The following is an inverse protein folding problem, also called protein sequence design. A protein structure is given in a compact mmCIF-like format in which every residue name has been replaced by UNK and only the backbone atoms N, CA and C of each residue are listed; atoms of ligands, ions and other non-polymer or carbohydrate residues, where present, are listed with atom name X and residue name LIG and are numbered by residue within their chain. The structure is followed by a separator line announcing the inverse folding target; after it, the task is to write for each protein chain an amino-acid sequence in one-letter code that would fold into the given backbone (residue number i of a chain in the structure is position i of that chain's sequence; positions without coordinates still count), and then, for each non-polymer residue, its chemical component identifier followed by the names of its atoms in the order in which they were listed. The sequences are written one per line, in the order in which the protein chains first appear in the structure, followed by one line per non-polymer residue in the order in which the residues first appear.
data_IF_492915404791
#
_entry.id   IF_492915404791
#
_cell.length_a   1.000
_cell.length_b   1.000
_cell.length_c   1.000
_cell.angle_alpha   90.00
_cell.angle_beta   90.00
_cell.angle_gamma   90.00
#
_symmetry.space_group_name_H-M   'P 1'
#
loop_
_entity.id
_entity.type
_entity.pdbx_description
1 polymer ?
#
# COMPACT_ATOMS: atom_id res chain seq x y z
N UNK A 1 13.94 18.04 5.18
CA UNK A 1 13.14 18.74 3.95
C UNK A 1 12.33 19.55 4.43
N UNK A 2 11.93 21.00 4.01
CA UNK A 2 11.40 21.97 4.89
C UNK A 2 10.04 22.49 4.27
N UNK A 3 9.84 21.87 3.14
CA UNK A 3 9.02 22.00 1.68
C UNK A 3 7.81 21.05 1.38
N UNK A 4 6.93 21.17 1.32
CA UNK A 4 5.41 20.21 1.27
C UNK A 4 5.25 20.13 -0.40
N UNK A 5 6.59 19.15 -0.83
CA UNK A 5 6.52 18.49 -1.89
C UNK A 5 7.88 17.78 -1.87
N UNK A 6 7.53 16.66 -2.22
CA UNK A 6 8.69 15.40 -2.70
C UNK A 6 8.99 15.72 -4.33
N UNK A 7 10.25 15.60 -4.67
CA UNK A 7 10.45 15.69 -5.83
C UNK A 7 11.59 14.04 -5.99
N UNK A 8 10.92 13.48 -6.22
CA UNK A 8 11.52 11.53 -6.96
C UNK A 8 11.55 11.74 -8.30
N UNK A 9 12.62 10.67 -8.28
CA UNK A 9 12.62 10.39 -10.00
C UNK A 9 11.59 9.04 -10.16
N UNK A 10 11.22 8.54 -11.32
CA UNK A 10 10.62 7.84 -11.82
C UNK A 10 11.11 7.08 -12.44
N UNK A 11 10.87 5.56 -12.65
CA UNK A 11 11.08 4.31 -13.40
C UNK A 11 12.88 4.69 -13.97
N UNK A 12 14.04 4.58 -13.08
CA UNK A 12 15.42 4.71 -13.80
C UNK A 12 15.74 3.79 -14.34
N UNK A 13 17.10 2.84 -15.27
CA UNK A 13 16.89 2.15 -15.48
C UNK A 13 17.90 1.75 -14.84
N UNK A 14 18.34 0.24 -14.25
CA UNK A 14 19.71 -0.13 -13.94
C UNK A 14 20.86 -0.45 -14.64
N UNK A 15 20.62 0.12 -15.52
CA UNK A 15 21.92 -0.28 -16.91
C UNK A 15 22.03 0.99 -17.55
N UNK A 16 23.16 0.90 -17.63
CA UNK A 16 23.94 1.94 -18.57
C UNK A 16 23.48 1.68 -20.15
N UNK A 17 23.43 2.80 -21.13
CA UNK A 17 22.55 2.90 -21.98
C UNK A 17 23.82 1.73 -23.29
N UNK A 18 24.69 1.66 -23.26
CA UNK A 18 25.72 1.32 -23.78
C UNK A 18 26.22 -0.27 -23.50
N UNK A 19 26.13 -1.58 -23.92
CA UNK A 19 26.46 -3.03 -23.42
C UNK A 19 27.78 -2.71 -23.42
N UNK A 20 28.58 -3.44 -22.49
CA UNK A 20 29.95 -3.04 -22.56
C UNK A 20 30.65 -4.10 -23.58
N UNK A 21 32.09 -3.59 -24.35
CA UNK A 21 33.20 -3.56 -25.08
C UNK A 21 33.95 -4.75 -24.91
N UNK A 22 34.48 -5.39 -25.49
CA UNK A 22 35.96 -6.47 -25.74
C UNK A 22 37.23 -5.17 -25.87
N UNK A 23 37.77 -5.05 -24.95
CA UNK A 23 38.57 -4.10 -24.61
C UNK A 23 40.10 -4.77 -25.00
N UNK A 24 40.90 -4.20 -25.86
CA UNK A 24 42.13 -4.81 -26.03
C UNK A 24 43.50 -4.24 -25.24
N UNK A 25 44.27 -4.86 -24.66
CA UNK A 25 45.36 -4.08 -23.51
C UNK A 25 45.78 -3.32 -23.89
N UNK A 26 45.81 -2.08 -23.12
CA UNK A 26 46.05 -0.57 -23.58
C UNK A 26 45.37 0.13 -24.34
N UNK A 27 43.96 -0.54 -24.62
CA UNK A 27 42.98 0.69 -25.12
C UNK A 27 42.31 1.32 -24.33
N UNK A 28 41.73 2.33 -24.45
CA UNK A 28 41.12 3.36 -24.01
C UNK A 28 39.25 2.60 -23.94
N UNK A 29 38.80 2.71 -22.26
CA UNK A 29 37.53 2.27 -22.47
C UNK A 29 36.76 2.86 -22.89
N UNK A 30 35.69 2.31 -23.39
CA UNK A 30 34.14 2.76 -23.76
C UNK A 30 33.46 3.92 -22.48
N UNK A 31 33.01 5.27 -23.15
CA UNK A 31 32.38 5.51 -22.16
C UNK A 31 31.10 5.31 -22.44
N UNK A 32 29.66 5.07 -21.54
CA UNK A 32 28.73 4.73 -21.89
C UNK A 32 28.21 5.99 -20.91
N UNK A 33 26.81 6.00 -20.94
CA UNK A 33 26.08 6.95 -20.06
C UNK A 33 25.24 5.88 -18.37
N UNK A 34 25.10 7.13 -17.65
CA UNK A 34 24.21 6.45 -17.00
C UNK A 34 22.77 7.69 -17.04
N UNK A 35 21.52 6.91 -17.75
CA UNK A 35 20.79 7.40 -17.47
C UNK A 35 19.82 7.78 -16.26
N UNK A 36 19.09 8.79 -15.81
CA UNK A 36 18.51 9.00 -14.90
C UNK A 36 17.14 9.17 -15.35
N UNK A 37 16.11 8.76 -14.25
CA UNK A 37 14.41 8.63 -14.44
C UNK A 37 14.06 10.09 -14.57
N UNK A 38 12.70 10.14 -14.72
CA UNK A 38 11.60 11.33 -14.74
C UNK A 38 11.40 11.88 -13.60
N UNK A 39 12.35 13.35 -13.61
CA UNK A 39 11.99 13.68 -12.39
C UNK A 39 10.07 14.69 -12.05
N UNK A 40 9.81 13.93 -10.88
CA UNK A 40 8.19 14.20 -10.70
C UNK A 40 8.47 14.94 -9.63
N UNK A 41 7.00 15.97 -9.32
CA UNK A 41 7.01 16.38 -7.84
C UNK A 41 5.87 16.14 -7.22
N UNK A 42 5.73 15.34 -6.13
CA UNK A 42 4.47 15.53 -5.71
C UNK A 42 4.57 16.32 -4.58
N UNK A 43 3.14 16.66 -4.11
CA UNK A 43 2.79 17.71 -3.20
C UNK A 43 1.99 17.32 -2.00
N UNK A 44 2.58 16.91 -1.02
CA UNK A 44 1.56 17.04 0.21
C UNK A 44 0.19 17.64 0.53
N UNK A 45 -0.42 16.88 0.69
CA UNK A 45 -2.07 17.58 0.89
C UNK A 45 -2.63 17.20 2.64
N UNK A 46 -3.46 18.26 2.64
CA UNK A 46 -3.81 18.72 4.19
C UNK A 46 -5.17 17.50 4.17
N UNK A 47 -5.11 16.65 4.83
CA UNK A 47 -6.59 15.76 4.82
C UNK A 47 -6.72 16.30 6.08
N UNK A 48 -7.55 16.76 6.68
CA UNK A 48 -8.69 16.55 7.88
C UNK A 48 -9.72 17.12 8.12
N UNK A 49 -10.69 17.07 9.18
CA UNK A 49 -12.26 16.87 9.77
C UNK A 49 -12.32 17.13 11.20
N UNK A 50 -13.47 17.63 11.31
CA UNK A 50 -13.41 18.41 12.90
C UNK A 50 -14.83 17.50 13.17
N UNK A 51 -15.55 17.31 14.19
CA UNK A 51 -16.29 16.85 14.97
C UNK A 51 -16.98 17.84 15.97
N UNK A 52 -17.84 18.31 16.65
CA UNK A 52 -18.12 18.84 17.58
C UNK A 52 -18.40 17.45 18.76
N UNK A 53 -18.33 17.81 20.20
CA UNK A 53 -18.62 17.37 21.00
C UNK A 53 -19.47 18.18 22.61
N UNK A 54 -20.68 18.29 22.18
CA UNK A 54 -21.55 19.26 23.00
C UNK A 54 -21.27 18.98 24.91
N UNK A 55 -21.02 19.94 26.02
CA UNK A 55 -21.11 19.24 27.42
C UNK A 55 -22.06 18.76 27.96
N UNK A 56 -23.02 18.66 27.24
CA UNK A 56 -24.37 17.76 27.41
C UNK A 56 -24.36 16.58 27.52
N UNK A 57 -23.38 16.74 26.06
CA UNK A 57 -22.96 15.00 25.52
C UNK A 57 -22.28 14.43 26.90
N UNK A 58 -21.10 15.11 27.15
CA UNK A 58 -20.31 14.80 27.94
C UNK A 58 -20.87 14.54 29.13
N UNK A 59 -21.38 15.01 29.96
CA UNK A 59 -22.19 15.26 31.84
C UNK A 59 -23.33 14.02 31.55
N UNK A 60 -23.67 13.62 30.14
CA UNK A 60 -24.73 12.65 30.32
C UNK A 60 -24.11 11.26 29.99
N UNK A 61 -22.97 11.00 29.24
CA UNK A 61 -22.11 10.23 28.65
C UNK A 61 -21.08 10.05 28.95
N UNK A 62 -20.62 10.95 29.93
CA UNK A 62 -19.18 10.60 30.34
C UNK A 62 -18.03 11.09 29.86
N UNK A 63 -16.60 10.61 29.93
CA UNK A 63 -15.83 10.89 29.01
C UNK A 63 -15.47 10.22 27.85
N UNK A 64 -17.06 9.14 27.67
CA UNK A 64 -16.64 8.02 26.43
C UNK A 64 -17.14 8.29 25.00
N UNK A 65 -18.15 10.37 24.66
CA UNK A 65 -18.13 10.49 23.58
C UNK A 65 -17.03 11.20 22.77
N UNK A 66 -15.90 11.65 24.24
CA UNK A 66 -14.83 12.37 23.25
C UNK A 66 -14.01 11.27 22.81
N UNK A 67 -13.49 10.31 23.53
CA UNK A 67 -12.76 9.40 23.10
C UNK A 67 -13.01 8.59 22.12
N UNK A 68 -14.87 8.05 21.92
CA UNK A 68 -15.01 7.77 20.43
C UNK A 68 -15.32 8.19 19.67
N UNK A 69 -15.59 9.79 19.72
CA UNK A 69 -15.44 10.75 18.48
C UNK A 69 -13.99 11.02 18.07
N UNK A 70 -12.55 10.69 18.55
CA UNK A 70 -11.65 11.07 18.35
C UNK A 70 -11.16 9.70 17.50
N UNK A 71 -11.23 8.54 18.10
CA UNK A 71 -11.41 7.17 17.32
C UNK A 71 -11.82 7.14 15.88
N UNK A 72 -13.56 7.48 15.67
CA UNK A 72 -13.92 7.72 14.50
C UNK A 72 -13.57 8.42 13.74
N UNK A 73 -12.65 9.49 14.14
CA UNK A 73 -11.83 10.57 13.37
C UNK A 73 -10.80 10.01 12.96
N UNK A 74 -10.07 9.77 13.64
CA UNK A 74 -8.49 8.45 12.95
C UNK A 74 -8.93 7.32 12.38
N UNK A 75 -9.91 6.65 12.51
CA UNK A 75 -10.00 5.33 11.18
C UNK A 75 -10.65 6.32 10.26
N UNK A 76 -11.62 7.37 10.28
CA UNK A 76 -11.74 7.56 8.65
C UNK A 76 -10.46 8.62 8.14
N UNK A 77 -9.62 8.97 8.77
CA UNK A 77 -8.54 9.34 8.39
C UNK A 77 -7.90 8.58 7.20
N UNK A 78 -7.36 7.23 8.42
CA UNK A 78 -6.75 6.48 7.90
C UNK A 78 -7.39 5.26 6.66
N UNK A 79 -8.29 5.21 6.76
CA UNK A 79 -9.41 4.73 5.41
C UNK A 79 -9.04 5.88 4.28
N UNK A 80 -9.22 6.69 4.37
CA UNK A 80 -9.27 7.68 3.52
C UNK A 80 -7.81 7.43 2.81
N UNK A 81 -7.15 7.83 3.46
CA UNK A 81 -5.48 7.97 3.07
C UNK A 81 -5.18 6.72 2.55
N UNK A 82 -5.30 5.48 3.08
CA UNK A 82 -5.13 4.35 2.21
C UNK A 82 -5.71 4.17 1.41
N UNK A 83 -7.19 4.77 0.90
CA UNK A 83 -8.07 4.66 -0.71
C UNK A 83 -6.94 5.43 -1.24
N UNK A 84 -6.38 6.73 -1.17
CA UNK A 84 -5.56 7.09 -1.82
C UNK A 84 -4.50 6.78 -2.35
N UNK A 85 -3.70 5.99 -1.24
CA UNK A 85 -2.62 5.43 -1.69
C UNK A 85 -2.99 4.20 -2.86
N UNK A 86 -3.85 3.51 -2.53
CA UNK A 86 -4.25 2.31 -3.52
C UNK A 86 -4.80 2.90 -4.98
N UNK A 87 -5.15 4.07 -5.29
CA UNK A 87 -5.73 4.80 -6.01
C UNK A 87 -4.83 4.98 -6.88
N UNK A 88 -3.72 5.97 -6.02
CA UNK A 88 -2.19 6.01 -7.26
C UNK A 88 -1.60 4.85 -7.42
N UNK A 89 -0.94 4.07 -6.62
CA UNK A 89 -0.30 2.47 -6.98
C UNK A 89 -1.58 2.15 -8.56
N UNK A 90 -3.03 2.00 -7.90
CA UNK A 90 -3.52 1.38 -9.17
C UNK A 90 -3.76 2.07 -10.52
N UNK A 91 -3.58 3.60 -10.49
CA UNK A 91 -3.17 4.34 -11.58
C UNK A 91 -1.98 4.37 -12.24
N UNK A 92 -1.20 4.10 -11.55
CA UNK A 92 0.55 4.14 -11.99
C UNK A 92 0.85 2.89 -12.44
N UNK A 93 0.43 1.54 -12.10
CA UNK A 93 0.78 0.61 -12.26
C UNK A 93 -0.25 -0.16 -13.53
N UNK A 94 -0.15 -0.21 -14.76
CA UNK A 94 -0.34 -0.52 -16.07
C UNK A 94 -0.66 -1.57 -16.39
N UNK A 95 0.82 -2.43 -16.21
CA UNK A 95 0.97 -3.89 -16.44
C UNK A 95 -0.07 -4.70 -16.00
N UNK A 96 -0.94 -5.67 -16.32
CA UNK A 96 -1.96 -6.71 -16.20
C UNK A 96 -2.15 -7.90 -17.01
N UNK A 97 -2.48 -8.90 -16.30
CA UNK A 97 -2.75 -10.11 -17.24
C UNK A 97 -4.23 -10.74 -16.54
N UNK A 98 -4.85 -11.37 -17.51
CA UNK A 98 -5.92 -12.03 -16.96
C UNK A 98 -5.69 -12.78 -16.10
N UNK A 99 -6.26 -13.82 -14.94
CA UNK A 99 -6.55 -15.14 -14.60
C UNK A 99 -6.62 -15.71 -14.96
N UNK A 100 -5.81 -17.30 -15.16
CA UNK A 100 -6.61 -17.99 -16.05
C UNK A 100 -7.98 -18.34 -16.25
N UNK A 101 -8.58 -18.35 -14.65
CA UNK A 101 -9.95 -18.38 -14.09
C UNK A 101 -10.83 -17.60 -12.97
N UNK A 102 -11.86 -17.61 -12.74
CA UNK A 102 -11.85 -16.28 -11.60
C UNK A 102 -12.16 -17.54 -10.50
N UNK A 103 -11.13 -16.99 -9.09
CA UNK A 103 -10.74 -17.63 -8.35
C UNK A 103 -12.43 -18.22 -7.47
N UNK A 104 -13.26 -18.07 -7.48
CA UNK A 104 -15.11 -18.11 -7.09
C UNK A 104 -14.82 -20.23 -7.77
N UNK A 105 -14.19 -20.62 -8.83
CA UNK A 105 -14.20 -21.74 -9.40
C UNK A 105 -13.16 -22.19 -9.63
N UNK A 106 -11.81 -21.67 -9.78
CA UNK A 106 -10.59 -21.75 -9.89
C UNK A 106 -10.00 -22.84 -8.61
N UNK A 107 -9.30 -23.61 -9.22
CA UNK A 107 -7.80 -24.83 -8.41
C UNK A 107 -7.28 -24.02 -7.69
N UNK A 108 -6.41 -24.48 -6.44
CA UNK A 108 -5.42 -23.96 -5.59
C UNK A 108 -4.15 -23.73 -6.56
N UNK A 109 -4.34 -24.92 -7.85
CA UNK A 109 -3.00 -24.82 -8.78
C UNK A 109 -3.14 -23.75 -9.63
N UNK A 110 -4.27 -23.40 -9.75
CA UNK A 110 -4.56 -22.21 -11.00
C UNK A 110 -4.33 -21.09 -10.37
N UNK A 111 -5.13 -20.79 -9.37
CA UNK A 111 -4.83 -19.67 -8.27
C UNK A 111 -3.43 -19.66 -8.00
N UNK A 112 -2.53 -20.54 -7.36
CA UNK A 112 -1.14 -20.31 -7.37
C UNK A 112 -0.04 -20.18 -8.57
N UNK A 113 -0.71 -20.20 -10.15
CA UNK A 113 0.36 -20.34 -11.43
C UNK A 113 -0.01 -18.90 -11.66
N UNK A 114 -1.68 -18.13 -11.37
CA UNK A 114 -1.42 -17.01 -11.89
C UNK A 114 -0.53 -16.02 -11.34
N UNK A 115 -0.54 -16.24 -9.90
CA UNK A 115 0.31 -15.29 -8.63
C UNK A 115 1.82 -15.53 -9.12
N UNK A 116 2.26 -16.84 -9.44
CA UNK A 116 3.43 -16.77 -9.67
C UNK A 116 3.97 -16.72 -10.90
N UNK A 117 3.24 -16.85 -12.57
CA UNK A 117 3.50 -16.15 -13.23
C UNK A 117 3.19 -14.46 -13.40
N UNK A 118 2.63 -13.69 -12.79
CA UNK A 118 3.02 -12.38 -12.10
C UNK A 118 3.94 -12.28 -11.54
N UNK A 119 4.51 -12.50 -10.52
CA UNK A 119 5.79 -12.78 -10.64
C UNK A 119 6.93 -13.15 -11.02
N UNK A 120 7.28 -14.18 -12.00
CA UNK A 120 7.57 -14.12 -13.21
C UNK A 120 8.10 -12.66 -14.06
N UNK A 121 6.58 -12.21 -14.83
CA UNK A 121 6.92 -11.66 -15.65
C UNK A 121 7.58 -10.11 -14.80
N UNK A 122 7.66 -9.58 -13.75
CA UNK A 122 7.86 -8.89 -13.10
C UNK A 122 9.78 -9.10 -13.22
N UNK A 123 10.06 -10.63 -12.77
CA UNK A 123 11.13 -10.86 -12.92
C UNK A 123 11.92 -10.40 -13.91
N UNK A 124 10.69 -10.82 -15.53
CA UNK A 124 11.88 -11.35 -16.45
C UNK A 124 11.92 -9.63 -17.02
N UNK A 125 11.56 -8.66 -16.19
CA UNK A 125 11.93 -7.14 -16.69
C UNK A 125 13.42 -7.22 -16.58
N UNK A 126 14.20 -8.17 -15.68
CA UNK A 126 15.44 -7.81 -15.43
C UNK A 126 16.04 -6.67 -14.92
N UNK A 127 15.00 -6.17 -14.16
CA UNK A 127 15.17 -4.54 -13.43
C UNK A 127 15.82 -4.88 -12.09
N UNK A 128 15.95 -6.33 -11.58
CA UNK A 128 16.66 -6.47 -9.91
C UNK A 128 15.10 -6.28 -8.91
N UNK A 129 13.84 -5.91 -9.72
CA UNK A 129 12.77 -6.28 -8.86
C UNK A 129 12.53 -7.50 -8.07
N UNK A 130 12.48 -7.94 -7.12
CA UNK A 130 12.24 -8.86 -6.02
C UNK A 130 10.69 -8.79 -5.87
N UNK A 131 9.91 -9.37 -6.09
CA UNK A 131 7.92 -9.13 -5.82
C UNK A 131 8.15 -10.20 -4.60
N UNK A 132 7.46 -9.76 -3.28
CA UNK A 132 7.09 -9.88 -1.99
C UNK A 132 5.89 -9.92 -1.62
N UNK A 133 4.48 -8.77 -2.11
CA UNK A 133 3.68 -8.52 -1.99
C UNK A 133 2.31 -9.25 -2.54
N UNK A 134 1.68 -9.36 -2.24
CA UNK A 134 0.31 -9.87 -3.17
C UNK A 134 -1.00 -9.15 -2.26
N UNK A 135 -1.28 -8.21 -2.71
CA UNK A 135 -2.72 -7.29 -2.14
C UNK A 135 -4.02 -7.83 -2.68
N UNK A 136 -4.48 -8.35 -2.02
CA UNK A 136 -6.24 -8.67 -2.23
C UNK A 136 -7.16 -8.18 -1.58
N UNK A 137 -8.20 -8.69 -2.29
CA UNK A 137 -10.37 -8.43 -1.64
C UNK A 137 -9.97 -9.58 -0.35
N UNK A 138 -10.95 -8.77 0.73
CA UNK A 138 -11.45 -10.08 1.61
C UNK A 138 -11.97 -11.32 0.77
N UNK A 139 -13.03 -10.66 -0.32
CA UNK A 139 -13.62 -11.81 -0.65
C UNK A 139 -12.65 -12.77 -1.43
N UNK A 140 -11.61 -12.18 -2.27
CA UNK A 140 -11.24 -12.96 -3.35
C UNK A 140 -9.90 -13.76 -2.78
N UNK A 141 -9.67 -13.06 -1.05
CA UNK A 141 -8.61 -14.25 -0.38
C UNK A 141 -9.41 -15.01 0.64
N UNK A 142 -11.23 -14.79 0.60
CA UNK A 142 -11.40 -16.25 0.87
C UNK A 142 -11.70 -17.54 -0.35
N UNK A 143 -11.65 -16.68 -1.08
CA UNK A 143 -11.88 -17.98 -2.27
C UNK A 143 -10.46 -18.51 -2.56
N UNK A 144 -9.48 -17.82 -2.48
CA UNK A 144 -8.08 -18.20 -2.88
C UNK A 144 -7.76 -19.17 -1.52
N UNK A 145 -7.98 -18.85 -0.37
CA UNK A 145 -7.77 -19.82 1.45
C UNK A 145 -8.89 -21.10 1.26
N UNK A 146 -9.80 -20.68 0.97
CA UNK A 146 -10.60 -21.73 0.76
C UNK A 146 -10.39 -23.51 -0.11
N UNK A 147 -9.48 -22.51 -1.62
CA UNK A 147 -8.93 -23.47 -2.54
C UNK A 147 -7.95 -24.07 -2.06
N UNK A 148 -6.90 -23.53 -1.03
CA UNK A 148 -5.36 -23.69 -0.80
C UNK A 148 -5.26 -24.70 0.23
N UNK A 149 -6.66 -24.79 1.37
CA UNK A 149 -7.01 -25.54 2.60
C UNK A 149 -7.64 -27.12 1.56
N UNK A 150 -8.62 -26.97 0.14
CA UNK A 150 -8.85 -28.30 0.29
C UNK A 150 -8.36 -28.75 -0.63
N UNK A 151 -7.07 -28.15 -1.24
CA UNK A 151 -5.93 -28.62 -1.98
C UNK A 151 -4.72 -29.60 -1.01
N UNK A 152 -4.42 -29.12 0.34
CA UNK A 152 -3.78 -29.11 1.60
C UNK A 152 -2.48 -28.25 1.08
N UNK A 153 -2.12 -27.51 0.53
CA UNK A 153 -1.33 -26.55 0.51
C UNK A 153 -1.07 -26.26 1.47
N UNK A 154 -1.64 -25.78 2.76
CA UNK A 154 -1.70 -24.94 4.12
C UNK A 154 -0.70 -26.24 4.75
N UNK A 155 -0.19 -26.10 6.11
CA UNK A 155 0.61 -27.03 7.01
C UNK A 155 -0.98 -27.19 7.82
N UNK A 156 -0.69 -28.75 7.94
CA UNK A 156 -1.59 -29.03 8.86
C UNK A 156 -1.69 -29.27 10.31
N UNK A 157 0.33 -29.89 10.21
CA UNK A 157 0.26 -29.96 11.72
C UNK A 157 1.33 -29.01 12.21
N UNK A 158 1.23 -27.47 12.23
CA UNK A 158 1.67 -26.73 12.78
C UNK A 158 0.50 -25.64 13.04
N UNK A 159 -0.09 -25.06 13.56
CA UNK A 159 -1.21 -24.68 14.19
C UNK A 159 -0.57 -23.42 14.16
N UNK A 160 0.36 -22.74 14.38
CA UNK A 160 0.96 -21.35 14.62
C UNK A 160 1.37 -20.97 13.26
N UNK A 161 1.48 -21.73 12.66
CA UNK A 161 1.70 -21.11 11.44
C UNK A 161 0.48 -21.82 9.95
N UNK A 162 -0.53 -22.06 10.64
CA UNK A 162 -1.77 -22.27 9.62
C UNK A 162 -2.47 -21.37 9.56
N UNK A 163 -2.60 -20.38 8.60
CA UNK A 163 -3.07 -19.00 8.39
C UNK A 163 -5.26 -19.27 8.80
N UNK A 164 -5.69 -20.46 8.52
CA UNK A 164 -6.65 -21.24 8.65
C UNK A 164 -7.36 -21.10 10.08
N UNK A 165 -6.41 -20.83 10.88
CA UNK A 165 -6.40 -21.22 12.20
C UNK A 165 -5.93 -20.08 13.14
N UNK A 166 -4.85 -19.27 12.74
CA UNK A 166 -4.12 -17.78 13.04
C UNK A 166 -5.30 -16.56 12.59
N UNK A 167 -5.71 -17.12 11.34
CA UNK A 167 -6.18 -15.48 10.48
C UNK A 167 -4.74 -14.57 10.25
N UNK A 168 -3.49 -14.48 10.66
CA UNK A 168 -2.43 -14.27 10.06
C UNK A 168 -2.23 -14.32 8.46
N UNK A 169 -1.80 -12.98 7.89
CA UNK A 169 -1.36 -12.81 6.70
C UNK A 169 -0.21 -14.05 6.64
N UNK A 170 -0.56 -15.28 5.39
CA UNK A 170 0.53 -16.32 4.95
C UNK A 170 1.86 -15.60 4.20
N UNK A 171 2.40 -16.13 4.35
CA UNK A 171 3.43 -16.29 3.23
C UNK A 171 3.82 -17.18 2.31
N UNK A 172 3.39 -17.15 0.83
CA UNK A 172 2.72 -18.06 -0.03
C UNK A 172 3.69 -17.70 -1.01
N UNK A 173 4.67 -18.69 -1.90
CA UNK A 173 5.44 -18.68 -3.25
C UNK A 173 6.94 -17.58 -2.59
N UNK A 174 6.67 -17.23 -1.24
CA UNK A 174 7.66 -16.00 -0.74
C UNK A 174 6.94 -14.63 -1.02
N UNK A 175 5.91 -14.58 -1.20
CA UNK A 175 4.76 -13.69 -1.31
C UNK A 175 3.92 -13.10 -0.33
N UNK A 176 3.82 -12.10 0.60
CA UNK A 176 2.69 -12.07 1.51
C UNK A 176 1.99 -11.57 1.35
N UNK A 177 0.64 -12.09 1.56
CA UNK A 177 -0.76 -11.92 1.37
C UNK A 177 -1.18 -10.96 1.84
N UNK A 178 -1.60 -9.55 1.95
CA UNK A 178 -2.21 -8.55 2.53
C UNK A 178 -3.95 -8.37 1.92
N UNK A 179 -4.39 -8.57 2.67
CA UNK A 179 -5.71 -8.50 2.34
C UNK A 179 -6.39 -6.97 2.73
N UNK A 180 -7.22 -6.28 2.18
CA UNK A 180 -7.85 -4.88 2.08
C UNK A 180 -9.16 -4.94 1.74
N UNK A 181 -10.14 -4.33 2.21
CA UNK A 181 -11.55 -3.89 1.38
C UNK A 181 -11.40 -2.99 0.90
N UNK A 182 -10.31 -1.98 0.75
CA UNK A 182 -9.69 -1.00 -0.18
C UNK A 182 -9.63 -0.66 -1.38
N UNK A 183 -9.33 -1.64 -2.19
CA UNK A 183 -8.71 -1.69 -3.39
C UNK A 183 -9.87 -1.09 -4.43
N UNK A 184 -9.28 -0.21 -5.06
CA UNK A 184 -10.06 0.35 -5.98
C UNK A 184 -10.52 -0.12 -7.61
N UNK A 185 -9.98 -1.16 -7.91
CA UNK A 185 -10.57 -1.88 -8.83
C UNK A 185 -11.12 -3.41 -8.35
N UNK A 186 -12.43 -3.25 -8.61
CA UNK A 186 -12.81 -4.57 -8.77
C UNK A 186 -11.93 -6.00 -9.10
N UNK A 187 -12.40 -7.08 -8.80
CA UNK A 187 -11.69 -7.95 -9.88
C UNK A 187 -10.39 -8.11 -9.88
N UNK A 188 -9.79 -7.62 -9.06
CA UNK A 188 -8.24 -7.28 -9.40
C UNK A 188 -7.73 -7.85 -8.23
N UNK A 189 -6.51 -8.42 -8.44
CA UNK A 189 -5.27 -8.93 -7.22
C UNK A 189 -3.90 -8.05 -8.13
N UNK A 190 -2.57 -7.32 -6.76
CA UNK A 190 -1.71 -7.06 -7.45
C UNK A 190 -0.64 -7.56 -6.57
N UNK A 191 -0.06 -7.98 -7.03
CA UNK A 191 1.34 -8.50 -7.39
C UNK A 191 2.95 -7.50 -7.05
N UNK A 192 3.36 -7.09 -5.92
CA UNK A 192 4.14 -5.87 -6.07
C UNK A 192 5.41 -5.98 -5.27
N UNK A 193 6.80 -5.74 -5.42
CA UNK A 193 7.50 -5.42 -4.69
C UNK A 193 7.47 -4.16 -3.63
N UNK A 194 7.54 -4.45 -2.71
CA UNK A 194 7.16 -3.38 -1.71
C UNK A 194 8.43 -2.72 -1.19
N UNK A 195 9.41 -3.05 -1.36
CA UNK A 195 10.44 -2.09 -1.34
C UNK A 195 10.87 -1.11 -2.38
N UNK A 196 10.92 -1.12 -3.29
CA UNK A 196 10.84 -0.78 -4.57
C UNK A 196 9.64 0.03 -5.46
N UNK A 197 8.49 -0.12 -5.25
CA UNK A 197 7.45 0.61 -5.96
C UNK A 197 6.97 1.56 -5.45
N UNK A 198 7.02 2.17 -4.32
CA UNK A 198 7.27 3.93 -3.70
C UNK A 198 7.31 3.87 -2.19
N UNK A 199 6.55 4.27 -1.48
CA UNK A 199 6.37 5.29 -0.34
C UNK A 199 5.34 6.03 -0.16
N UNK A 200 5.24 6.11 1.22
CA UNK A 200 4.44 7.71 2.00
C UNK A 200 4.96 8.93 1.73
N UNK A 201 5.20 10.25 2.04
CA UNK A 201 5.65 11.49 2.21
C UNK A 201 4.69 11.79 3.13
N UNK A 202 4.78 11.72 4.47
CA UNK A 202 4.38 12.27 5.58
C UNK A 202 4.81 13.95 5.96
N UNK A 203 4.78 14.81 6.23
CA UNK A 203 4.97 15.98 6.37
C UNK A 203 4.17 16.62 7.69
N UNK A 204 5.29 16.84 9.26
CA UNK A 204 5.10 17.59 9.83
C UNK A 204 4.84 18.76 9.85
N UNK A 205 3.85 19.58 10.19
CA UNK A 205 3.12 20.72 9.73
C UNK A 205 3.74 21.92 11.35
N UNK A 206 3.40 20.22 11.96
CA UNK A 206 3.18 21.01 13.78
C UNK A 206 2.46 22.05 14.02
N UNK A 207 1.98 22.40 15.04
CA UNK A 207 0.86 23.21 15.76
C UNK A 207 0.58 22.75 17.05
N UNK A 208 0.02 24.20 17.69
CA UNK A 208 -0.09 23.77 19.30
C UNK A 208 -1.07 23.62 19.56
N UNK A 209 -1.26 22.21 20.53
CA UNK A 209 -2.52 21.75 20.92
C UNK A 209 -2.29 20.79 19.70
N UNK A 210 -1.52 20.05 19.10
CA UNK A 210 -1.95 18.95 18.19
C UNK A 210 -0.84 17.48 18.88
N UNK A 211 -1.67 16.92 19.37
CA UNK A 211 -0.92 15.04 19.60
C UNK A 211 -0.98 14.47 18.27
N UNK A 212 -0.12 13.66 18.59
CA UNK A 212 0.07 12.23 17.38
C UNK A 212 0.66 11.23 18.32
N UNK A 213 0.43 9.99 17.58
CA UNK A 213 1.26 9.02 18.24
C UNK A 213 2.43 8.70 16.95
N UNK A 214 3.41 8.44 17.57
CA UNK A 214 4.40 8.29 16.59
C UNK A 214 4.63 6.87 15.76
N UNK A 215 4.81 7.53 14.51
CA UNK A 215 4.11 5.91 13.44
C UNK A 215 2.77 5.73 12.83
N UNK A 216 1.95 7.19 12.76
CA UNK A 216 0.83 6.97 12.28
C UNK A 216 0.41 8.21 11.39
N UNK A 217 1.03 8.89 11.75
CA UNK A 217 0.97 10.33 11.13
C UNK A 217 0.17 10.87 10.74
N UNK A 218 -1.19 10.86 11.91
CA UNK A 218 -2.53 11.37 12.41
C UNK A 218 -2.17 12.26 13.79
N UNK A 219 -2.39 13.32 13.40
CA UNK A 219 -2.75 14.68 14.60
C UNK A 219 -3.79 14.85 15.08
N UNK A 220 -4.01 14.80 15.93
CA UNK A 220 -5.35 14.95 16.56
C UNK A 220 -5.40 16.15 17.68
N UNK A 221 -6.22 16.83 17.60
CA UNK A 221 -6.59 18.21 18.44
C UNK A 221 -7.97 18.14 19.30
N UNK A 222 -8.00 18.80 20.41
CA UNK A 222 -9.10 19.26 21.14
C UNK A 222 -9.40 20.84 21.08
N UNK A 223 -9.82 21.61 20.83
CA UNK A 223 -10.26 22.67 21.13
C UNK A 223 -11.87 23.29 22.18
N UNK A 224 -11.61 23.85 22.97
CA UNK A 224 -12.53 24.10 23.74
C UNK A 224 -13.35 25.45 23.05
N UNK A 225 -14.78 25.42 22.90
CA UNK A 225 -15.67 26.10 22.72
C UNK A 225 -16.04 26.78 23.52
N UNK A 226 -15.61 28.06 24.03
CA UNK A 226 -16.54 28.81 25.30
C UNK A 226 -17.83 29.43 24.86
N UNK A 227 -17.79 29.72 23.71
CA UNK A 227 -18.93 30.29 22.98
C UNK A 227 -20.37 29.30 23.20
N UNK A 228 -19.76 28.36 23.17
CA UNK A 228 -20.89 27.14 22.43
C UNK A 228 -21.09 26.15 23.75
N UNK A 229 -20.25 26.06 24.63
CA UNK A 229 -20.11 25.20 25.76
C UNK A 229 -20.14 23.51 25.07
N UNK A 230 -18.95 23.98 24.19
CA UNK A 230 -18.73 22.49 23.78
C UNK A 230 -17.22 22.45 23.39
N UNK A 231 -16.76 21.00 22.69
CA UNK A 231 -15.32 20.91 22.30
C UNK A 231 -15.31 20.12 20.83
N UNK A 232 -14.35 21.31 20.23
CA UNK A 232 -14.25 20.65 18.43
C UNK A 232 -13.10 20.00 18.82
N UNK A 233 -13.44 18.41 18.13
CA UNK A 233 -12.27 17.54 18.15
C UNK A 233 -11.71 17.79 16.77
N UNK A 234 -10.53 17.76 16.05
CA UNK A 234 -10.00 17.36 14.87
C UNK A 234 -9.10 16.17 14.72
N UNK A 235 -9.10 15.70 13.55
CA UNK A 235 -8.05 14.98 13.03
C UNK A 235 -7.30 15.14 11.54
N UNK A 236 -6.31 15.84 11.52
CA UNK A 236 -5.44 15.76 10.40
C UNK A 236 -4.18 14.77 10.28
N UNK A 237 -3.64 14.35 9.06
CA UNK A 237 -2.16 13.53 8.31
C UNK A 237 -2.52 14.65 7.35
N UNK A 238 -1.09 14.84 6.97
CA UNK A 238 -0.69 16.13 5.70
C UNK A 238 0.10 15.00 5.08
N UNK A 239 -0.13 14.42 3.74
CA UNK A 239 0.70 13.13 3.00
C UNK A 239 0.53 13.10 1.59
N UNK A 240 1.51 12.67 0.76
CA UNK A 240 1.12 11.84 -0.41
C UNK A 240 1.64 10.89 -0.59
N UNK A 241 1.12 9.84 -1.34
CA UNK A 241 1.63 8.27 -1.84
C UNK A 241 2.53 9.07 -3.03
N UNK A 242 3.53 8.27 -2.92
CA UNK A 242 4.46 8.42 -4.57
C UNK A 242 4.89 6.99 -4.61
N UNK A 243 4.46 6.63 -5.98
CA UNK A 243 5.06 5.94 -7.06
C UNK A 243 6.53 5.96 -7.51
N UNK A 244 7.48 5.35 -7.45
CA UNK A 244 9.02 5.16 -7.92
C UNK A 244 8.81 4.23 -9.09
N UNK A 245 8.92 3.17 -8.13
CA UNK A 245 9.37 1.74 -9.89
C UNK A 245 7.41 1.47 -10.21
N UNK A 246 6.72 1.98 -10.83
CA UNK A 246 5.66 1.43 -11.00
C UNK A 246 5.69 -0.04 -11.99
N UNK A 247 6.43 -0.37 -12.62
CA UNK A 247 7.04 -1.58 -13.40
C UNK A 247 7.38 -2.52 -12.15
N UNK A 248 7.06 -2.42 -11.14
CA UNK A 248 7.75 -3.02 -9.82
C UNK A 248 6.63 -3.89 -9.66
N UNK A 249 5.03 -3.24 -9.65
CA UNK A 249 3.72 -3.89 -9.67
C UNK A 249 3.52 -4.54 -10.80
N UNK A 250 2.65 -5.61 -10.92
CA UNK A 250 1.75 -6.25 -11.63
C UNK A 250 0.05 -6.79 -11.75
N UNK A 251 -0.78 -5.94 -12.70
CA UNK A 251 -2.52 -6.44 -11.65
C UNK A 251 -2.33 -8.29 -12.50
N UNK A 252 -3.43 -8.90 -11.74
CA UNK A 252 -3.91 -9.87 -11.83
C UNK A 252 -5.42 -9.41 -12.09
N UNK A 253 -6.25 -9.16 -13.23
CA UNK A 253 -7.48 -8.92 -13.28
C UNK A 253 -8.14 -10.42 -13.76
N UNK A 254 -9.48 -9.94 -13.58
CA UNK A 254 -10.86 -11.31 -14.23
C UNK A 254 -10.50 -12.11 -13.34
N UNK A 255 -9.85 -12.31 -11.93
CA UNK A 255 -9.87 -12.92 -10.86
C UNK A 255 -11.66 -13.50 -9.75
N UNK A 256 -12.48 -12.69 -10.41
CA UNK A 256 -13.41 -13.03 -9.81
C UNK A 256 -13.94 -12.42 -8.34
N UNK A 257 -15.09 -11.95 -8.30
CA UNK A 257 -15.60 -11.98 -6.67
C UNK A 257 -16.58 -13.51 -6.16
#
# INVERSE_FOLDING_TARGET
MSGGAVQYETGEPIYTTDTPRAVTPGSEYPLTGAPTGVASIAKTVKWGQDTIVTDESISRQKMQPVNRALTKLGNQNVKYVDSIALSAISSAVTQTTAAAAAWTSATAAQIFKDVALAKANIVALNQGYEPDTVVVSDLAWANALSAFVASGYLSRENAAQNPTLTGDFPVINGLRWLVTPNLPTANTALVLDSTVLGGMADENIGGPGYASTDGIGVEVKSIREDENDQYRLRARRVTVPIVVEPAAGWKLTEIGT
#
